data_IF_539820863486
#
_entry.id   IF_539820863486
#
_cell.length_a   1.000
_cell.length_b   1.000
_cell.length_c   1.000
_cell.angle_alpha   90.00
_cell.angle_beta   90.00
_cell.angle_gamma   90.00
#
_symmetry.space_group_name_H-M   'P 1'
#
loop_
_entity.id
_entity.type
_entity.pdbx_description
1 polymer ?
#
# COMPACT_ATOMS: atom_id res chain seq x y z
N UNK A 1 0.41 4.61 11.88
CA UNK A 1 -0.22 3.33 12.07
C UNK A 1 1.09 1.85 11.44
N UNK A 2 0.29 0.74 11.88
CA UNK A 2 1.69 -0.66 11.63
C UNK A 2 0.96 -1.52 10.71
N UNK A 3 1.53 -2.27 9.72
CA UNK A 3 1.93 -3.55 9.08
C UNK A 3 3.22 -4.49 9.56
N UNK A 4 2.60 -5.55 9.40
CA UNK A 4 3.44 -6.81 10.37
C UNK A 4 3.42 -7.70 8.94
N UNK A 5 4.23 -8.24 8.83
CA UNK A 5 5.16 -9.41 7.56
C UNK A 5 5.40 -10.69 8.37
N UNK A 6 4.95 -11.51 8.93
CA UNK A 6 6.10 -13.18 9.73
C UNK A 6 5.81 -13.78 8.71
N UNK A 7 6.97 -14.58 9.08
CA UNK A 7 7.14 -16.00 8.40
C UNK A 7 7.85 -16.65 9.25
N UNK A 8 7.21 -18.47 9.02
CA UNK A 8 7.51 -19.27 9.77
C UNK A 8 8.88 -19.90 8.85
N UNK A 9 9.33 -19.91 7.35
CA UNK A 9 9.90 -20.33 6.65
C UNK A 9 11.03 -21.26 7.51
N UNK A 10 12.12 -21.87 6.87
CA UNK A 10 13.22 -22.68 7.29
C UNK A 10 14.33 -22.04 6.58
N UNK A 11 15.77 -21.17 7.05
CA UNK A 11 15.57 -20.41 8.28
C UNK A 11 14.70 -19.11 8.66
N UNK A 12 13.46 -18.36 8.71
CA UNK A 12 12.38 -17.58 9.02
C UNK A 12 13.39 -16.09 8.77
N UNK A 13 14.76 -16.11 9.69
CA UNK A 13 15.64 -15.30 8.71
C UNK A 13 15.75 -14.63 7.08
N UNK A 14 15.72 -15.49 6.69
CA UNK A 14 15.53 -15.07 5.25
C UNK A 14 14.73 -14.37 4.60
N UNK A 15 13.72 -13.53 5.54
CA UNK A 15 12.63 -13.00 5.25
C UNK A 15 13.54 -11.80 5.14
N UNK A 16 14.47 -11.59 5.90
CA UNK A 16 15.69 -10.26 5.97
C UNK A 16 16.16 -10.12 4.63
N UNK A 17 17.02 -11.03 4.11
CA UNK A 17 17.17 -11.04 3.02
C UNK A 17 16.40 -10.64 1.45
N UNK A 18 15.12 -11.43 1.58
CA UNK A 18 14.04 -11.15 0.22
C UNK A 18 13.83 -9.95 0.82
N UNK A 19 13.89 -9.16 2.26
CA UNK A 19 13.12 -7.77 2.06
C UNK A 19 14.44 -6.67 1.91
N UNK A 20 15.65 -6.88 1.65
CA UNK A 20 16.49 -5.98 1.74
C UNK A 20 16.44 -5.06 3.19
N UNK A 21 16.49 -5.72 4.01
CA UNK A 21 16.21 -5.10 5.41
C UNK A 21 16.77 -6.40 6.44
N UNK A 22 17.86 -5.56 6.90
CA UNK A 22 19.07 -6.47 8.03
C UNK A 22 18.09 -6.43 9.30
N UNK A 23 18.17 -7.44 9.94
CA UNK A 23 17.00 -7.60 11.53
C UNK A 23 17.68 -6.81 12.37
N UNK A 24 18.86 -6.27 12.59
CA UNK A 24 19.45 -5.83 13.94
C UNK A 24 18.99 -4.42 13.43
N UNK A 25 19.33 -3.44 11.83
CA UNK A 25 18.69 -2.70 11.60
C UNK A 25 17.71 -1.69 11.59
N UNK A 26 17.46 -0.56 12.67
CA UNK A 26 16.13 0.08 12.55
C UNK A 26 15.97 1.47 11.50
N UNK A 27 15.53 1.13 9.97
CA UNK A 27 15.03 1.90 9.01
C UNK A 27 14.37 3.09 9.64
N UNK A 28 14.45 4.23 8.83
CA UNK A 28 13.70 5.22 8.52
C UNK A 28 13.65 5.92 7.58
N UNK A 29 12.71 5.88 6.79
CA UNK A 29 12.53 6.65 5.10
C UNK A 29 11.00 7.43 5.57
N UNK A 30 12.17 8.71 4.61
CA UNK A 30 11.06 9.75 4.79
C UNK A 30 9.97 9.87 3.82
N UNK A 31 8.98 10.26 4.20
CA UNK A 31 7.90 10.63 3.26
C UNK A 31 7.22 11.63 2.68
N UNK A 32 6.43 12.06 2.17
CA UNK A 32 6.26 13.31 1.61
C UNK A 32 5.34 13.94 2.69
N UNK A 33 4.88 13.52 3.84
CA UNK A 33 4.09 13.87 4.81
C UNK A 33 4.17 12.54 6.06
N UNK A 34 5.99 13.09 6.59
CA UNK A 34 6.06 12.06 7.68
C UNK A 34 6.73 10.92 7.55
N UNK A 35 6.85 9.89 7.86
CA UNK A 35 8.25 8.75 7.75
C UNK A 35 7.14 7.44 7.91
N UNK A 36 8.36 6.71 7.52
CA UNK A 36 8.06 4.77 7.48
C UNK A 36 9.17 4.46 8.25
N UNK A 37 8.73 3.32 9.25
CA UNK A 37 9.97 3.23 10.05
C UNK A 37 9.94 1.70 9.91
N UNK A 38 11.42 0.66 9.41
CA UNK A 38 11.26 -0.91 9.49
C UNK A 38 11.93 -0.79 10.22
N UNK A 39 11.31 -2.02 11.38
CA UNK A 39 12.24 -2.78 12.31
C UNK A 39 11.54 -4.08 12.30
N UNK A 40 12.57 -5.14 13.24
CA UNK A 40 12.48 -6.76 13.08
C UNK A 40 12.04 -6.96 15.09
N UNK A 41 10.52 -6.90 14.96
CA UNK A 41 10.30 -7.23 16.67
C UNK A 41 10.32 -8.93 16.96
N UNK A 42 10.71 -9.67 16.16
CA UNK A 42 11.47 -10.78 16.18
C UNK A 42 12.11 -11.40 14.82
N UNK A 43 13.09 -11.84 14.89
CA UNK A 43 14.49 -12.54 14.39
C UNK A 43 14.58 -13.59 14.54
N UNK A 44 13.99 -14.79 14.62
CA UNK A 44 14.37 -16.08 15.01
C UNK A 44 14.57 -17.06 14.03
N UNK A 45 15.41 -17.98 13.88
CA UNK A 45 15.45 -19.14 12.86
C UNK A 45 14.12 -19.90 12.38
N UNK A 46 13.05 -19.86 13.56
CA UNK A 46 11.60 -20.40 13.92
C UNK A 46 10.75 -19.94 13.07
N UNK A 47 10.86 -18.23 13.35
CA UNK A 47 9.81 -17.19 13.13
C UNK A 47 10.56 -15.87 13.16
N UNK A 48 10.56 -14.69 12.06
CA UNK A 48 10.62 -13.76 12.30
C UNK A 48 9.59 -13.44 11.29
N UNK A 49 9.41 -11.73 12.03
CA UNK A 49 8.45 -10.73 11.65
C UNK A 49 9.24 -9.69 11.37
N UNK A 50 9.15 -8.80 10.69
CA UNK A 50 9.23 -7.43 10.00
C UNK A 50 7.58 -6.60 10.24
N UNK A 51 8.36 -4.98 10.85
CA UNK A 51 7.18 -4.54 10.73
C UNK A 51 7.64 -3.19 10.31
N UNK A 52 6.66 -2.32 9.32
CA UNK A 52 6.51 -0.95 8.86
C UNK A 52 5.74 -0.45 9.04
N UNK A 53 5.82 0.69 10.53
CA UNK A 53 5.42 1.65 10.99
C UNK A 53 5.21 3.03 10.01
N UNK A 54 4.23 3.58 9.89
CA UNK A 54 3.80 4.73 9.90
C UNK A 54 3.86 5.88 10.91
N UNK A 55 4.30 6.77 10.72
CA UNK A 55 4.61 8.20 11.27
C UNK A 55 4.37 9.40 10.71
N UNK A 56 2.92 9.59 10.35
CA UNK A 56 2.38 10.63 9.28
C UNK A 56 2.45 11.73 10.48
N UNK A 57 3.00 12.84 10.13
CA UNK A 57 2.61 13.92 10.54
C UNK A 57 1.16 14.93 9.96
N UNK A 58 0.35 14.84 10.79
CA UNK A 58 -1.15 15.70 10.60
C UNK A 58 -1.24 17.52 9.96
N UNK A 59 -0.24 17.68 10.77
CA UNK A 59 0.74 19.17 10.62
C UNK A 59 0.68 19.45 8.79
N UNK A 60 2.16 18.30 8.54
CA UNK A 60 2.35 18.75 7.00
C UNK A 60 0.88 18.39 6.19
N UNK A 61 0.50 17.37 6.77
CA UNK A 61 0.03 16.95 5.39
C UNK A 61 -1.52 17.93 5.14
N UNK A 62 -1.58 18.90 6.12
CA UNK A 62 -2.63 20.14 6.02
C UNK A 62 -2.22 21.23 5.24
N UNK A 63 -1.06 21.43 4.96
CA UNK A 63 0.12 22.15 4.55
C UNK A 63 0.15 22.00 3.16
N UNK A 64 -0.19 20.61 2.77
CA UNK A 64 0.19 20.29 1.32
C UNK A 64 -0.77 20.38 0.59
N UNK A 65 -2.23 20.11 1.18
CA UNK A 65 -3.49 20.05 0.72
C UNK A 65 -4.00 22.00 0.30
N UNK A 66 -3.59 22.72 1.04
CA UNK A 66 -3.70 24.01 1.27
C UNK A 66 -2.87 24.52 0.00
N UNK A 67 -1.63 23.68 -0.43
CA UNK A 67 -1.36 24.44 -1.79
C UNK A 67 -1.80 24.02 -3.07
N UNK A 68 -2.93 23.24 -3.01
CA UNK A 68 -4.05 22.55 -3.97
C UNK A 68 -5.62 22.80 -4.62
N UNK A 69 -5.61 24.00 -3.28
CA UNK A 69 -6.68 24.91 -3.86
C UNK A 69 -8.25 24.31 -3.96
N UNK A 70 -8.45 23.30 -2.50
CA UNK A 70 -9.78 23.23 -1.94
C UNK A 70 -10.33 23.83 -0.48
N UNK A 71 -11.20 25.12 -1.10
CA UNK A 71 -11.67 25.99 -0.15
C UNK A 71 -12.98 25.44 1.02
N UNK A 72 -13.51 24.33 0.82
CA UNK A 72 -14.43 23.96 1.50
C UNK A 72 -13.52 22.80 2.74
N UNK A 73 -14.13 22.87 4.13
CA UNK A 73 -13.76 22.16 5.22
C UNK A 73 -12.71 22.35 5.92
N UNK A 74 -12.32 23.38 6.53
CA UNK A 74 -10.83 23.67 7.01
C UNK A 74 -11.02 22.63 7.77
N UNK A 75 -11.95 22.48 9.18
CA UNK A 75 -11.64 21.63 10.17
C UNK A 75 -10.85 19.94 9.86
N UNK A 76 -11.92 19.47 8.73
CA UNK A 76 -11.55 18.13 8.54
C UNK A 76 -10.38 17.61 8.25
N UNK A 77 -9.69 18.20 7.74
CA UNK A 77 -8.09 18.10 7.18
C UNK A 77 -6.81 18.11 9.05
N UNK A 78 -7.49 18.58 9.60
CA UNK A 78 -6.59 18.53 11.08
C UNK A 78 -7.15 17.40 11.99
N UNK A 79 -8.46 16.97 11.71
CA UNK A 79 -8.60 16.05 12.45
C UNK A 79 -9.25 14.84 11.77
N UNK A 80 -8.61 14.33 11.43
CA UNK A 80 -9.12 12.81 10.41
C UNK A 80 -8.16 11.62 10.79
N UNK A 81 -8.90 10.20 9.84
CA UNK A 81 -8.08 8.90 10.26
C UNK A 81 -6.71 8.74 10.05
N UNK A 82 -6.50 9.62 8.87
CA UNK A 82 -5.45 9.30 7.74
C UNK A 82 -3.85 9.23 8.24
N UNK A 83 -3.54 9.70 9.78
CA UNK A 83 -2.32 9.07 10.33
C UNK A 83 -2.44 7.91 10.85
N UNK A 84 -3.89 7.03 11.21
CA UNK A 84 -4.13 5.83 12.06
C UNK A 84 -4.51 5.21 11.12
N UNK A 85 -4.57 5.26 9.98
CA UNK A 85 -5.08 3.96 8.94
C UNK A 85 -3.99 3.38 7.79
N UNK A 86 -4.31 1.96 7.32
CA UNK A 86 -3.61 1.80 6.27
C UNK A 86 -4.73 2.37 5.16
N UNK A 87 -4.12 3.41 4.73
CA UNK A 87 -4.56 3.89 3.30
C UNK A 87 -3.66 4.09 2.43
N UNK A 88 -3.27 4.68 1.20
CA UNK A 88 -2.67 4.85 0.09
C UNK A 88 -1.45 5.08 0.71
N UNK A 89 -1.25 5.97 1.49
CA UNK A 89 0.33 5.80 2.17
C UNK A 89 1.21 4.83 3.08
N UNK A 90 -0.13 3.61 2.84
CA UNK A 90 0.76 2.43 3.24
C UNK A 90 1.75 1.41 2.10
N UNK A 91 0.77 1.72 0.86
CA UNK A 91 1.74 1.29 -0.76
C UNK A 91 2.35 2.36 -1.02
N UNK A 92 2.88 3.60 -0.47
CA UNK A 92 3.72 4.51 -1.06
C UNK A 92 4.98 4.19 0.07
N UNK A 93 4.47 4.27 1.01
CA UNK A 93 5.75 3.23 2.06
C UNK A 93 6.23 2.11 1.90
N UNK A 94 5.66 1.41 1.35
CA UNK A 94 5.97 -0.49 1.12
C UNK A 94 6.86 -0.23 -0.30
N UNK A 95 6.10 0.66 -1.47
CA UNK A 95 7.03 0.85 -2.68
C UNK A 95 8.39 1.45 -2.07
N UNK A 96 8.34 2.01 -1.50
CA UNK A 96 9.51 3.08 -0.63
C UNK A 96 10.94 2.14 0.21
N UNK A 97 10.56 1.60 1.33
CA UNK A 97 10.98 0.61 2.12
C UNK A 97 11.44 -0.34 1.66
N UNK A 98 10.16 -1.57 0.35
CA UNK A 98 10.59 -2.07 0.23
C UNK A 98 11.06 -2.75 -1.70
N UNK A 99 11.29 -1.45 -2.05
CA UNK A 99 11.49 -1.64 -3.70
C UNK A 99 11.82 -3.20 -4.37
N UNK A 100 13.19 -3.34 -3.92
CA UNK A 100 13.81 -4.23 -4.51
C UNK A 100 13.35 -5.41 -4.40
N UNK A 101 12.25 -5.75 -3.24
CA UNK A 101 11.53 -6.92 -2.73
C UNK A 101 10.53 -7.21 -3.84
N UNK A 102 10.22 -5.89 -4.29
CA UNK A 102 8.71 -5.64 -5.20
C UNK A 102 8.91 -6.12 -6.69
N UNK A 103 10.04 -6.10 -6.51
CA UNK A 103 11.07 -5.98 -8.24
C UNK A 103 11.47 -7.40 -8.57
N UNK A 104 11.62 -7.96 -7.43
CA UNK A 104 11.99 -9.39 -7.43
C UNK A 104 13.48 -9.85 -7.65
N UNK A 105 14.20 -8.42 -7.16
CA UNK A 105 15.63 -8.55 -6.54
C UNK A 105 15.86 -8.78 -5.41
N UNK A 106 17.04 -9.99 -5.27
CA UNK A 106 17.82 -10.29 -4.27
C UNK A 106 19.08 -10.73 -4.78
N UNK A 107 20.24 -10.25 -4.05
CA UNK A 107 22.04 -10.38 -4.20
C UNK A 107 22.38 -11.58 -3.13
N UNK A 108 21.70 -11.81 -2.47
CA UNK A 108 22.22 -12.65 -1.52
C UNK A 108 21.73 -14.12 -1.63
N UNK A 109 20.38 -13.89 -1.65
CA UNK A 109 19.42 -15.19 -1.95
C UNK A 109 18.90 -15.33 -3.40
N UNK A 110 19.17 -15.05 -4.55
CA UNK A 110 18.15 -15.08 -5.33
C UNK A 110 17.25 -16.38 -5.69
N UNK A 111 18.07 -17.43 -5.03
CA UNK A 111 17.46 -18.86 -4.99
C UNK A 111 15.63 -19.01 -4.49
N UNK A 112 15.59 -17.85 -3.35
CA UNK A 112 14.59 -17.22 -2.19
C UNK A 112 13.39 -16.50 -3.12
N UNK A 113 13.58 -15.52 -4.22
CA UNK A 113 12.91 -15.22 -4.62
C UNK A 113 11.75 -15.19 -5.16
N UNK A 114 11.89 -16.51 -6.22
CA UNK A 114 10.73 -17.41 -6.57
C UNK A 114 9.61 -18.68 -5.92
N UNK A 115 10.21 -18.60 -4.36
CA UNK A 115 10.00 -19.66 -3.62
C UNK A 115 8.83 -19.37 -2.99
N UNK A 116 7.75 -19.81 -3.03
CA UNK A 116 6.82 -19.54 -1.87
C UNK A 116 6.97 -19.89 -0.83
N UNK A 117 6.53 -19.28 0.53
CA UNK A 117 6.92 -19.69 1.63
C UNK A 117 5.48 -18.76 2.45
N UNK A 118 5.60 -19.67 3.83
CA UNK A 118 3.84 -19.30 4.80
C UNK A 118 4.50 -18.06 4.89
N UNK A 119 3.77 -17.32 4.96
CA UNK A 119 3.15 -15.91 4.92
C UNK A 119 2.14 -15.42 5.74
N UNK A 120 2.17 -14.71 7.16
CA UNK A 120 1.44 -14.53 7.90
C UNK A 120 1.05 -12.89 7.54
N UNK A 121 0.04 -12.18 7.50
CA UNK A 121 0.23 -10.08 7.45
C UNK A 121 -1.09 -9.67 8.49
N UNK A 122 -0.47 -9.25 9.07
CA UNK A 122 -1.29 -8.33 10.10
C UNK A 122 -1.15 -6.99 9.88
N UNK A 123 -2.30 -6.26 9.45
CA UNK A 123 -2.43 -4.53 9.49
C UNK A 123 -3.70 -4.38 10.53
N UNK A 124 -3.09 -3.47 11.65
CA UNK A 124 -3.89 -2.69 12.25
C UNK A 124 -4.92 -2.08 12.43
N UNK A 125 -5.82 -1.52 11.36
CA UNK A 125 -6.74 -0.38 10.89
C UNK A 125 -7.18 -0.36 9.38
N UNK A 126 -7.48 -0.79 8.47
CA UNK A 126 -7.90 -0.77 8.01
C UNK A 126 -9.31 0.06 7.54
N UNK A 127 -9.33 0.88 6.65
CA UNK A 127 -10.71 1.50 6.73
C UNK A 127 -11.34 1.06 5.21
N UNK A 128 -12.58 0.70 5.35
CA UNK A 128 -13.12 -0.03 4.51
C UNK A 128 -15.13 0.54 4.04
N UNK A 129 -15.68 0.74 2.60
CA UNK A 129 -17.05 1.25 2.53
C UNK A 129 -17.90 0.41 3.65
N UNK A 130 -19.18 0.90 3.66
CA UNK A 130 -19.88 0.21 4.20
C UNK A 130 -20.50 -1.21 3.29
N UNK A 131 -20.34 -2.53 4.63
CA UNK A 131 -20.25 -3.74 3.94
C UNK A 131 -18.77 -4.03 3.80
N UNK A 132 -17.64 -3.36 4.26
CA UNK A 132 -16.48 -3.47 3.61
C UNK A 132 -16.16 -4.76 4.30
N UNK A 133 -16.31 -6.02 4.96
CA UNK A 133 -15.98 -7.25 5.34
C UNK A 133 -15.96 -8.13 3.38
N UNK A 134 -17.08 -7.52 3.48
CA UNK A 134 -17.57 -8.79 1.96
C UNK A 134 -16.36 -8.17 1.42
N UNK A 135 -16.07 -6.89 1.07
CA UNK A 135 -15.35 -5.98 0.32
C UNK A 135 -13.69 -6.93 0.34
N UNK A 136 -13.27 -7.15 1.54
CA UNK A 136 -12.28 -7.20 1.64
C UNK A 136 -11.83 -8.96 1.14
N UNK A 137 -12.74 -9.41 2.05
CA UNK A 137 -12.93 -11.35 1.20
C UNK A 137 -12.47 -11.24 0.17
N UNK A 138 -13.37 -10.37 -1.17
CA UNK A 138 -13.65 -10.64 -2.59
C UNK A 138 -12.47 -9.88 -2.99
N UNK A 139 -11.65 -9.11 -2.42
CA UNK A 139 -10.41 -8.40 -2.65
C UNK A 139 -8.97 -10.01 -2.70
N UNK A 140 -8.96 -10.57 -1.57
CA UNK A 140 -8.06 -11.14 -0.96
C UNK A 140 -7.64 -12.82 -1.20
N UNK A 141 -9.91 -13.19 -0.94
CA UNK A 141 -9.99 -14.65 -0.95
C UNK A 141 -9.23 -15.54 -2.33
N UNK A 142 -10.02 -14.59 -3.55
CA UNK A 142 -9.60 -15.60 -4.79
C UNK A 142 -8.06 -15.21 -5.03
N UNK A 143 -7.38 -14.72 -4.80
CA UNK A 143 -5.77 -14.92 -4.62
C UNK A 143 -5.34 -15.92 -3.69
N UNK A 144 -6.05 -16.43 -3.05
CA UNK A 144 -5.97 -17.91 -1.64
C UNK A 144 -5.52 -17.65 -0.55
N UNK A 145 -5.51 -16.29 -0.49
CA UNK A 145 -5.76 -15.92 1.53
C UNK A 145 -6.37 -16.58 1.58
N UNK A 146 -6.20 -17.19 3.62
CA UNK A 146 -7.09 -17.37 4.30
C UNK A 146 -7.43 -15.90 4.98
N UNK A 147 -8.46 -15.45 5.29
CA UNK A 147 -8.82 -13.68 5.66
C UNK A 147 -9.66 -14.09 7.10
N UNK A 148 -8.76 -13.34 8.08
CA UNK A 148 -9.69 -12.86 9.39
C UNK A 148 -9.99 -11.85 9.25
N UNK A 149 -10.99 -11.54 9.79
CA UNK A 149 -11.46 -9.89 10.44
C UNK A 149 -11.91 -9.88 11.91
N UNK A 150 -11.68 -8.57 11.95
CA UNK A 150 -12.29 -8.04 13.39
C UNK A 150 -12.38 -6.59 13.38
N UNK A 151 -13.75 -6.35 13.48
CA UNK A 151 -14.58 -5.07 13.16
C UNK A 151 -14.76 -4.40 14.37
N UNK A 152 -14.01 -3.44 14.54
CA UNK A 152 -14.15 -2.39 15.58
C UNK A 152 -15.14 -1.35 15.92
N UNK A 153 -15.51 -1.32 17.14
CA UNK A 153 -16.51 -0.21 17.40
C UNK A 153 -16.06 1.13 17.75
N UNK A 154 -16.85 2.35 17.10
CA UNK A 154 -16.52 3.57 17.44
C UNK A 154 -16.22 3.73 18.84
N UNK A 155 -16.85 3.70 19.97
CA UNK A 155 -16.47 3.85 21.31
C UNK A 155 -16.56 3.33 22.16
N UNK A 156 -15.88 2.40 22.94
CA UNK A 156 -16.35 1.24 23.77
C UNK A 156 -17.29 1.96 24.88
N UNK A 157 -16.91 3.42 25.12
CA UNK A 157 -17.87 3.99 26.27
C UNK A 157 -19.04 4.41 25.63
N UNK A 158 -19.23 4.78 24.81
CA UNK A 158 -20.83 4.71 23.66
C UNK A 158 -21.06 3.86 22.57
N UNK A 159 -21.40 2.49 23.20
CA UNK A 159 -21.71 1.32 21.88
C UNK A 159 -22.87 1.59 21.50
N UNK A 160 -24.08 2.31 21.99
CA UNK A 160 -25.06 2.55 21.00
C UNK A 160 -24.50 3.83 19.40
N UNK A 161 -23.17 4.07 19.69
CA UNK A 161 -22.74 4.70 18.31
C UNK A 161 -22.51 3.45 17.13
N UNK A 162 -22.23 2.25 17.38
CA UNK A 162 -22.30 1.19 16.86
C UNK A 162 -20.65 1.31 16.00
N UNK A 163 -20.79 0.23 14.84
CA UNK A 163 -19.31 -0.43 14.77
C UNK A 163 -18.91 0.74 13.53
N UNK A 164 -17.72 0.66 13.52
CA UNK A 164 -16.56 1.51 12.96
C UNK A 164 -16.68 1.03 11.82
N UNK A 165 -15.89 1.68 10.63
CA UNK A 165 -15.36 1.63 9.25
C UNK A 165 -14.15 1.01 9.17
N UNK A 166 -13.31 0.82 10.41
CA UNK A 166 -12.09 -0.23 10.05
C UNK A 166 -12.14 -1.54 10.78
N UNK A 167 -11.32 -2.30 10.32
CA UNK A 167 -11.02 -3.74 10.65
C UNK A 167 -9.68 -3.56 10.80
N UNK A 168 -9.53 -4.49 11.92
CA UNK A 168 -8.38 -5.57 11.95
C UNK A 168 -7.95 -6.24 10.75
N UNK A 169 -6.98 -6.51 9.57
CA UNK A 169 -7.06 -7.78 8.75
C UNK A 169 -5.21 -8.54 9.08
N UNK A 170 -6.23 -9.81 8.96
CA UNK A 170 -5.01 -11.06 8.88
C UNK A 170 -5.26 -11.69 7.91
N UNK A 171 -4.41 -11.77 7.33
CA UNK A 171 -3.55 -12.46 6.08
C UNK A 171 -2.98 -13.45 6.26
N UNK A 172 -3.17 -15.17 5.95
CA UNK A 172 -2.09 -15.46 5.38
C UNK A 172 -2.44 -17.05 4.32
N UNK A 173 -1.18 -16.90 3.92
CA UNK A 173 -0.85 -17.73 2.31
C UNK A 173 0.45 -17.89 2.46
N UNK A 174 0.48 -19.15 1.44
CA UNK A 174 1.61 -19.35 0.83
C UNK A 174 2.52 -18.91 -0.36
N UNK A 175 2.86 -17.97 -0.71
CA UNK A 175 2.85 -17.04 -1.95
C UNK A 175 4.86 -16.83 -1.85
N UNK A 176 5.34 -15.90 -2.65
CA UNK A 176 6.39 -15.18 -3.06
C UNK A 176 5.76 -14.00 -2.12
N UNK A 177 7.37 -13.32 -1.51
CA UNK A 177 6.92 -11.86 -1.35
C UNK A 177 6.70 -11.02 -1.94
N UNK A 178 7.36 -10.68 -3.77
CA UNK A 178 6.64 -10.33 -4.78
C UNK A 178 5.37 -9.91 -4.95
N UNK A 179 4.68 -11.28 -4.93
CA UNK A 179 3.18 -11.27 -4.95
C UNK A 179 2.58 -10.58 -3.86
N UNK A 180 2.86 -10.84 -3.02
CA UNK A 180 2.75 -10.79 -1.11
C UNK A 180 2.28 -8.59 -1.67
N UNK A 181 3.81 -8.16 -1.95
CA UNK A 181 3.62 -6.81 -1.67
C UNK A 181 3.27 -6.37 -3.05
N UNK A 182 3.10 -7.25 -3.98
CA UNK A 182 2.13 -6.75 -5.20
C UNK A 182 0.80 -6.37 -4.49
N UNK A 183 0.26 -7.41 -4.30
CA UNK A 183 -1.26 -7.32 -3.78
C UNK A 183 -1.59 -6.29 -2.75
N UNK A 184 -0.91 -6.05 -1.95
CA UNK A 184 -0.99 -5.40 -0.42
C UNK A 184 -0.66 -3.94 -1.26
N UNK A 185 0.28 -3.21 -2.07
CA UNK A 185 0.48 -2.16 -2.77
C UNK A 185 -0.77 -2.07 -3.92
N UNK A 186 -1.54 -2.56 -3.95
CA UNK A 186 -2.64 -2.46 -5.01
C UNK A 186 -4.04 -2.45 -4.23
N UNK A 187 -4.16 -4.06 -3.70
CA UNK A 187 -5.35 -3.91 -2.63
C UNK A 187 -5.81 -3.21 -1.58
N UNK A 188 -4.53 -1.99 -0.82
CA UNK A 188 -4.84 -1.54 0.06
C UNK A 188 -5.36 -0.17 0.03
N UNK A 189 -5.35 0.57 -1.11
CA UNK A 189 -5.44 2.22 -1.31
C UNK A 189 -6.60 1.41 -1.99
N UNK A 190 -7.66 0.10 -2.83
CA UNK A 190 -8.63 0.01 -3.53
C UNK A 190 -9.71 0.05 -2.27
N UNK A 191 -9.37 -0.61 -1.04
CA UNK A 191 -9.95 -0.73 -0.06
C UNK A 191 -11.07 0.84 0.58
N UNK A 192 -9.87 1.38 0.90
CA UNK A 192 -9.62 3.54 1.56
C UNK A 192 -10.80 3.98 0.37
N UNK A 193 -10.26 3.65 -1.30
CA UNK A 193 -10.92 4.50 -1.80
C UNK A 193 -11.07 6.00 -1.57
N UNK A 194 -10.19 6.32 -1.21
CA UNK A 194 -9.45 7.88 -0.95
C UNK A 194 -8.24 8.35 -1.19
N UNK A 195 -7.67 8.41 -1.84
CA UNK A 195 -5.82 8.69 -2.31
C UNK A 195 -5.94 10.47 -1.70
N UNK A 196 -4.74 10.53 -0.87
CA UNK A 196 -4.82 12.10 -1.18
C UNK A 196 -3.77 12.76 -1.55
N UNK A 197 -3.44 12.22 -3.39
CA UNK A 197 -2.86 12.98 -4.37
C UNK A 197 -3.40 12.82 -5.40
N UNK A 198 -2.99 13.37 -6.81
CA UNK A 198 -3.75 13.80 -7.54
C UNK A 198 -3.88 12.56 -8.43
N UNK A 199 -4.35 11.87 -8.69
CA UNK A 199 -4.20 10.31 -9.49
C UNK A 199 -4.23 11.26 -10.88
N UNK A 200 -3.16 10.63 -12.02
CA UNK A 200 -2.71 10.70 -13.19
C UNK A 200 -2.85 9.57 -14.34
N UNK A 201 -2.20 9.69 -15.49
CA UNK A 201 -1.99 8.35 -16.16
C UNK A 201 -0.75 7.44 -15.39
N UNK A 202 0.44 7.78 -14.97
CA UNK A 202 0.90 7.09 -14.33
C UNK A 202 1.01 6.06 -13.13
N UNK A 203 -0.37 6.32 -13.01
CA UNK A 203 -1.42 5.17 -12.06
C UNK A 203 -1.85 3.99 -12.18
N UNK A 204 -2.43 4.30 -13.62
CA UNK A 204 -2.66 3.45 -14.99
C UNK A 204 -1.22 2.38 -15.22
N UNK A 205 -0.44 2.87 -15.40
CA UNK A 205 1.33 2.01 -15.92
C UNK A 205 1.37 1.56 -14.28
N UNK A 206 1.75 2.11 -12.95
CA UNK A 206 1.85 1.42 -11.78
C UNK A 206 0.85 0.63 -11.26
N UNK A 207 -0.47 0.35 -11.82
CA UNK A 207 -1.53 -0.50 -11.65
C UNK A 207 -1.59 -1.87 -12.45
N UNK A 208 -0.91 -1.53 -13.65
CA UNK A 208 -0.45 -2.67 -14.57
C UNK A 208 0.62 -3.32 -14.41
N UNK A 209 1.67 -2.58 -14.07
CA UNK A 209 3.32 -3.65 -13.46
C UNK A 209 2.84 -4.36 -12.39
N UNK A 210 2.42 -3.65 -11.53
CA UNK A 210 1.80 -4.40 -10.25
C UNK A 210 1.02 -5.04 -9.93
N UNK A 211 -0.18 -4.92 -10.95
CA UNK A 211 -0.82 -5.93 -11.06
C UNK A 211 -0.73 -7.16 -11.87
N UNK A 212 0.35 -7.14 -12.62
CA UNK A 212 1.41 -8.00 -13.94
C UNK A 212 0.57 -9.80 -12.98
N UNK A 213 0.25 -11.06 -13.80
CA UNK A 213 0.53 -11.88 -13.19
C UNK A 213 -0.78 -12.49 -12.28
N UNK A 214 -1.38 -11.44 -11.88
CA UNK A 214 -3.03 -11.90 -10.78
C UNK A 214 -3.89 -11.12 -11.58
N UNK A 215 -3.61 -9.02 -11.68
CA UNK A 215 -4.90 -8.45 -11.82
C UNK A 215 -5.57 -9.14 -13.16
N UNK A 216 -5.27 -9.60 -14.37
CA UNK A 216 -6.05 -9.97 -15.39
C UNK A 216 -6.95 -10.97 -14.91
N UNK A 217 -6.51 -11.75 -14.13
CA UNK A 217 -7.32 -13.52 -13.62
C UNK A 217 -8.14 -12.70 -12.40
N UNK A 218 -7.92 -11.86 -11.91
CA UNK A 218 -9.04 -11.55 -10.84
C UNK A 218 -10.42 -11.77 -10.98
N UNK A 219 -11.04 -12.03 -9.88
CA UNK A 219 -12.67 -11.98 -10.30
C UNK A 219 -13.21 -10.37 -10.80
N UNK A 220 -13.13 -9.97 -9.57
CA UNK A 220 -12.84 -8.72 -9.05
C UNK A 220 -11.91 -7.22 -9.65
N UNK A 221 -11.35 -7.87 -10.88
CA UNK A 221 -10.54 -6.52 -11.73
C UNK A 221 -11.15 -5.35 -12.12
N UNK A 222 -12.13 -5.57 -11.98
CA UNK A 222 -13.30 -4.01 -13.01
C UNK A 222 -13.34 -3.01 -11.55
N UNK A 223 -13.80 -3.64 -10.34
CA UNK A 223 -13.95 -3.39 -8.80
C UNK A 223 -12.62 -2.64 -8.62
N UNK A 224 -11.57 -3.29 -8.68
CA UNK A 224 -10.05 -3.25 -8.04
C UNK A 224 -9.54 -1.65 -8.90
N UNK A 225 -9.92 -1.97 -10.03
CA UNK A 225 -9.14 -1.06 -11.44
C UNK A 225 -10.19 0.58 -10.87
N UNK A 226 -11.75 0.74 -10.72
CA UNK A 226 -12.07 1.46 -10.68
C UNK A 226 -12.22 2.27 -8.91
N UNK A 227 -11.43 1.23 -8.47
CA UNK A 227 -11.51 2.09 -6.82
C UNK A 227 -10.11 2.16 -6.55
N UNK A 228 -8.61 2.00 -6.92
CA UNK A 228 -7.68 2.23 -7.27
C UNK A 228 -7.22 3.13 -7.63
N UNK A 229 -8.20 4.00 -9.02
CA UNK A 229 -8.64 4.82 -9.74
C UNK A 229 -9.14 6.36 -8.78
N UNK A 230 -10.01 5.73 -7.76
CA UNK A 230 -10.78 7.12 -6.97
C UNK A 230 -12.24 7.12 -8.31
N UNK A 231 -12.66 5.91 -8.62
CA UNK A 231 -13.70 5.83 -9.43
C UNK A 231 -13.36 6.60 -10.89
N UNK A 232 -12.04 7.41 -11.34
CA UNK A 232 -12.44 8.10 -12.19
C UNK A 232 -12.44 7.45 -13.96
N UNK A 233 -13.93 7.57 -13.74
CA UNK A 233 -14.44 6.94 -15.52
C UNK A 233 -13.68 6.86 -16.51
N UNK A 234 -12.94 7.81 -17.08
CA UNK A 234 -11.92 7.89 -17.75
C UNK A 234 -10.57 7.18 -18.31
N UNK A 235 -10.08 7.68 -16.61
CA UNK A 235 -8.93 6.18 -16.33
C UNK A 235 -9.00 4.91 -16.31
N UNK A 236 -10.04 4.90 -15.84
CA UNK A 236 -10.62 3.11 -15.01
C UNK A 236 -11.10 2.77 -16.44
N UNK A 237 -11.59 3.27 -17.23
CA UNK A 237 -12.04 2.70 -18.82
C UNK A 237 -10.98 2.25 -19.59
N UNK A 238 -9.94 3.46 -19.73
CA UNK A 238 -8.50 3.05 -20.17
C UNK A 238 -7.81 2.10 -19.54
N UNK A 239 -7.84 1.85 -18.28
CA UNK A 239 -7.04 0.98 -18.04
C UNK A 239 -7.44 -0.50 -18.26
N UNK A 240 -8.89 -0.97 -17.65
CA UNK A 240 -9.58 -2.25 -18.68
C UNK A 240 -9.58 -2.50 -19.72
N UNK A 241 -9.58 -1.64 -20.99
CA UNK A 241 -8.63 -1.45 -22.38
C UNK A 241 -7.56 -2.03 -22.22
N UNK A 242 -6.63 -1.93 -21.31
CA UNK A 242 -4.95 -2.05 -21.58
C UNK A 242 -5.01 -3.72 -21.10
N UNK A 243 -5.76 -3.64 -19.78
CA UNK A 243 -5.82 -5.20 -19.54
C UNK A 243 -6.43 -6.21 -20.30
N UNK A 244 -7.23 -5.60 -21.04
CA UNK A 244 -8.09 -6.05 -22.36
C UNK A 244 -7.04 -6.92 -23.32
N UNK A 245 -6.57 -5.53 -24.10
CA UNK A 245 -5.88 -5.60 -24.86
C UNK A 245 -4.48 -6.91 -24.64
N UNK A 246 -3.88 -6.67 -23.54
CA UNK A 246 -3.12 -7.65 -23.15
C UNK A 246 -1.64 -7.05 -23.31
N UNK A 247 -1.68 -5.48 -23.18
CA UNK A 247 -0.08 -4.89 -23.14
C UNK A 247 0.98 -5.46 -22.19
N UNK A 248 1.68 -5.98 -22.51
CA UNK A 248 2.59 -6.31 -21.05
C UNK A 248 3.59 -4.86 -21.27
N UNK A 249 3.61 -4.24 -20.27
CA UNK A 249 5.08 -3.10 -20.17
C UNK A 249 6.33 -3.08 -19.63
N UNK A 250 7.12 -3.05 -19.82
CA UNK A 250 8.33 -3.31 -20.24
C UNK A 250 8.90 -2.78 -18.77
N UNK A 251 9.61 -3.28 -18.07
CA UNK A 251 9.97 -2.51 -16.69
C UNK A 251 10.89 -1.03 -17.47
N UNK A 252 10.33 0.18 -17.00
CA UNK A 252 10.31 1.08 -16.66
C UNK A 252 10.79 1.26 -15.31
N UNK A 253 12.27 1.77 -14.85
CA UNK A 253 12.64 1.36 -13.56
C UNK A 253 12.48 2.87 -12.39
N UNK A 254 11.24 2.49 -12.10
CA UNK A 254 10.88 3.77 -11.41
C UNK A 254 12.43 4.26 -9.73
N UNK A 255 12.78 5.24 -10.14
CA UNK A 255 13.24 6.28 -9.57
C UNK A 255 12.27 6.87 -8.95
N UNK A 256 11.77 7.15 -7.46
CA UNK A 256 11.03 7.94 -6.91
C UNK A 256 11.09 9.14 -7.21
N UNK A 257 10.39 9.65 -8.77
CA UNK A 257 9.96 11.41 -9.16
C UNK A 257 8.95 11.41 -8.36
N UNK A 258 9.16 12.07 -7.14
CA UNK A 258 7.82 13.01 -6.47
C UNK A 258 8.35 14.42 -6.76
N UNK A 259 8.93 14.42 -8.27
CA UNK A 259 9.89 15.85 -8.55
C UNK A 259 9.47 16.44 -9.17
N UNK A 260 8.58 16.30 -10.54
CA UNK A 260 8.52 16.71 -11.73
C UNK A 260 7.40 18.02 -12.04
N UNK A 261 6.79 18.62 -10.58
CA UNK A 261 5.75 19.81 -11.23
C UNK A 261 6.72 20.79 -10.56
N UNK A 262 7.02 20.73 -9.46
CA UNK A 262 7.45 21.68 -8.48
C UNK A 262 8.93 22.51 -9.14
N UNK A 263 10.05 22.20 -10.02
CA UNK A 263 10.93 22.11 -10.41
C UNK A 263 10.62 23.63 -11.86
N UNK A 264 9.23 23.21 -12.69
CA UNK A 264 8.77 24.04 -13.96
C UNK A 264 8.41 24.69 -13.32
N UNK A 265 7.63 25.58 -11.97
CA UNK A 265 7.65 26.86 -11.65
C UNK A 265 8.92 27.92 -11.48
N UNK A 266 9.83 27.62 -11.25
CA UNK A 266 10.90 27.84 -10.55
C UNK A 266 11.71 28.66 -12.12
N UNK A 267 12.12 27.86 -13.15
CA UNK A 267 12.11 28.17 -14.55
C UNK A 267 11.33 29.54 -15.36
N UNK A 268 9.92 29.28 -14.81
CA UNK A 268 9.05 30.65 -15.46
C UNK A 268 9.22 31.70 -15.03
N UNK A 269 9.39 31.83 -13.43
CA UNK A 269 9.37 33.04 -12.62
C UNK A 269 10.90 33.73 -12.73
N UNK A 270 11.92 32.82 -13.39
CA UNK A 270 13.40 33.67 -13.73
C UNK A 270 13.45 34.37 -14.89
N UNK A 271 12.18 34.07 -16.32
CA UNK A 271 12.25 34.40 -17.62
C UNK A 271 11.19 35.99 -17.85
N UNK A 272 10.87 36.28 -15.97
CA UNK A 272 10.19 37.59 -16.31
C UNK A 272 10.55 38.62 -15.23
N UNK A 273 11.84 38.82 -15.06
CA UNK A 273 12.15 40.15 -14.40
C UNK A 273 13.26 40.43 -15.33
#
# INVERSE_FOLDING_TARGET
>A
MILNITTTHSPATDLGYLLHKHPDKFQTFDLSIGRALVFYPEATNEKTTVSLLLDIDPIDMVRGVRKMGGDNFVLGHYVNDRPYVASSFMSVAIAKAFSSAMNGKCKDKPELVDKKIPIEVNISSIPAPKGGELLIRKLFEPLGYKVALTRHILDQKFPEWGQSKYFSLQLEHTITVKELLSHLYVLIPTLDNDKHYFVSESEIEKLLQKGEGWLREHPEREQIIRRYLINLASLSKRALERISDGETIDNIIDEPTENSQIQKRKKACMISA
#
